data_IF_392042974369
#
_entry.id   IF_392042974369
#
_cell.length_a   1.000
_cell.length_b   1.000
_cell.length_c   1.000
_cell.angle_alpha   90.00
_cell.angle_beta   90.00
_cell.angle_gamma   90.00
#
_symmetry.space_group_name_H-M   'P 1'
#
loop_
_entity.id
_entity.type
_entity.pdbx_description
1 polymer ?
#
# COMPACT_ATOMS: atom_id res chain seq x y z
N UNK A 1 -0.32 11.57 3.21
CA UNK A 1 0.88 11.84 3.32
C UNK A 1 1.91 12.36 4.77
N UNK A 2 1.44 11.65 5.82
CA UNK A 2 1.54 11.92 7.16
C UNK A 2 2.67 13.47 7.19
N UNK A 3 2.28 14.45 6.69
CA UNK A 3 2.48 15.56 7.16
C UNK A 3 3.42 15.71 6.36
N UNK A 4 4.39 15.18 5.08
CA UNK A 4 5.43 14.95 4.50
C UNK A 4 5.27 15.98 3.22
N UNK A 5 5.78 17.13 3.57
CA UNK A 5 6.08 18.30 2.37
C UNK A 5 6.26 17.98 1.03
N UNK A 6 7.05 16.98 0.70
CA UNK A 6 7.15 16.54 -0.86
C UNK A 6 6.03 15.68 -1.24
N UNK A 7 5.18 15.24 -0.24
CA UNK A 7 3.82 14.74 -0.98
C UNK A 7 2.64 15.54 -1.22
N UNK A 8 3.19 16.75 -0.95
CA UNK A 8 1.84 17.62 -1.02
C UNK A 8 1.66 18.04 -2.51
N UNK A 9 1.00 18.03 -3.02
CA UNK A 9 0.12 18.45 -4.04
C UNK A 9 0.50 20.15 -4.84
N UNK A 10 0.68 20.03 -5.83
CA UNK A 10 1.26 22.06 -6.05
C UNK A 10 0.13 22.11 -7.01
N UNK A 11 -1.22 21.63 -7.08
CA UNK A 11 -2.54 21.63 -8.37
C UNK A 11 -3.67 21.92 -7.68
N UNK A 12 -4.68 23.15 -7.97
CA UNK A 12 -5.54 23.13 -7.45
C UNK A 12 -5.94 24.39 -6.79
N UNK A 13 -7.46 24.88 -6.26
CA UNK A 13 -7.50 25.24 -5.40
C UNK A 13 -7.23 25.75 -3.87
N UNK A 14 -6.53 24.48 -3.01
CA UNK A 14 -6.95 24.38 -1.86
C UNK A 14 -5.67 23.56 -1.10
N UNK A 15 -4.57 24.28 -1.82
CA UNK A 15 -3.09 23.99 -1.39
C UNK A 15 -2.81 24.25 -0.36
N UNK A 16 -3.46 25.09 0.46
CA UNK A 16 -3.48 25.72 2.09
C UNK A 16 -4.14 24.67 3.08
N UNK A 17 -4.47 23.58 2.81
CA UNK A 17 -5.25 22.42 3.65
C UNK A 17 -4.62 21.65 3.80
N UNK A 18 -4.15 20.78 5.09
CA UNK A 18 -3.78 19.73 5.62
C UNK A 18 -4.37 18.54 4.28
N UNK A 19 -3.39 17.74 3.94
CA UNK A 19 -3.62 16.21 3.41
C UNK A 19 -3.37 15.09 4.00
N UNK A 20 -3.05 15.37 5.22
CA UNK A 20 -3.18 14.31 6.28
C UNK A 20 -4.53 13.39 6.13
N UNK A 21 -4.28 11.81 6.47
CA UNK A 21 -5.26 10.80 6.44
C UNK A 21 -5.07 10.06 7.83
N UNK A 22 -6.09 9.92 8.86
CA UNK A 22 -5.83 9.27 10.06
C UNK A 22 -5.60 7.59 9.86
N UNK A 23 -6.33 7.12 9.00
CA UNK A 23 -6.17 5.96 9.19
C UNK A 23 -5.98 5.42 7.78
N UNK A 24 -5.24 3.87 7.58
CA UNK A 24 -5.52 3.44 6.32
C UNK A 24 -5.95 1.82 5.89
N UNK A 25 -6.77 1.59 4.75
CA UNK A 25 -7.04 0.11 4.57
C UNK A 25 -6.58 0.12 3.39
N UNK A 26 -5.39 -1.13 3.31
CA UNK A 26 -4.98 -1.54 1.92
C UNK A 26 -5.18 -2.52 1.19
N UNK A 27 -5.87 -2.82 0.39
CA UNK A 27 -6.15 -3.96 -0.06
C UNK A 27 -5.64 -4.73 -1.84
N UNK A 28 -4.69 -5.55 -1.26
CA UNK A 28 -3.74 -6.08 -1.67
C UNK A 28 -2.77 -5.12 -2.98
N UNK A 29 -2.61 -4.13 -2.35
CA UNK A 29 -1.38 -3.37 -3.07
C UNK A 29 0.11 -3.36 -3.04
N UNK A 30 0.35 -2.96 -4.54
CA UNK A 30 1.98 -3.08 -4.53
C UNK A 30 2.51 -1.83 -3.87
N UNK A 31 3.62 -2.17 -3.28
CA UNK A 31 4.32 -1.46 -1.96
C UNK A 31 5.56 -1.27 -2.43
N UNK A 32 6.85 -2.06 -2.94
CA UNK A 32 7.76 -1.89 -3.33
C UNK A 32 8.02 -2.52 -4.38
N UNK A 33 7.65 -1.48 -5.62
CA UNK A 33 8.17 -2.33 -7.42
C UNK A 33 9.35 -2.46 -7.64
N UNK A 34 10.29 -2.74 -6.56
CA UNK A 34 11.57 -2.89 -7.51
C UNK A 34 11.92 -4.43 -7.26
N UNK A 35 11.45 -5.07 -6.36
CA UNK A 35 11.25 -6.08 -6.04
C UNK A 35 9.85 -7.12 -6.00
N UNK A 36 9.09 -6.44 -6.61
CA UNK A 36 7.48 -7.05 -7.04
C UNK A 36 7.46 -8.53 -7.01
N UNK A 37 8.78 -9.14 -7.76
CA UNK A 37 8.70 -10.56 -7.83
C UNK A 37 9.93 -11.33 -7.82
N UNK A 38 10.62 -10.32 -6.48
CA UNK A 38 11.38 -11.36 -5.77
C UNK A 38 11.14 -12.24 -4.62
N UNK A 39 9.82 -12.35 -5.16
CA UNK A 39 8.44 -12.76 -3.34
C UNK A 39 8.94 -14.28 -3.88
N UNK A 40 8.76 -15.32 -2.94
CA UNK A 40 8.94 -17.04 -3.15
C UNK A 40 7.78 -17.34 -4.25
N UNK A 41 7.01 -16.97 -4.63
CA UNK A 41 5.92 -17.12 -5.78
C UNK A 41 6.13 -17.05 -7.42
N UNK A 42 7.06 -15.86 -7.43
CA UNK A 42 7.26 -15.25 -8.20
C UNK A 42 8.64 -15.46 -9.35
N UNK A 43 9.35 -16.43 -8.98
CA UNK A 43 10.46 -16.94 -9.78
C UNK A 43 11.21 -15.60 -10.39
N UNK A 44 11.63 -14.70 -9.79
CA UNK A 44 13.10 -13.64 -9.94
C UNK A 44 12.88 -13.11 -11.24
N UNK A 45 11.23 -12.29 -11.50
CA UNK A 45 11.64 -11.61 -12.74
C UNK A 45 11.19 -10.37 -12.50
N UNK A 46 11.90 -9.00 -12.31
CA UNK A 46 11.42 -7.74 -12.16
C UNK A 46 10.34 -7.46 -13.45
N UNK A 47 9.85 -6.34 -13.51
CA UNK A 47 8.91 -5.87 -13.84
C UNK A 47 9.33 -5.53 -15.13
N UNK A 48 8.74 -5.26 -16.42
CA UNK A 48 9.38 -5.98 -17.61
C UNK A 48 9.44 -4.12 -18.32
N UNK A 49 9.83 -3.82 -18.72
CA UNK A 49 9.80 -2.33 -19.18
C UNK A 49 8.63 -1.86 -19.99
N UNK A 50 7.52 -2.85 -20.76
CA UNK A 50 6.27 -2.59 -20.99
C UNK A 50 4.66 -2.72 -19.94
N UNK A 51 5.49 -3.33 -18.73
CA UNK A 51 4.58 -3.26 -17.78
C UNK A 51 4.96 -1.67 -17.23
N UNK A 52 5.97 -1.22 -16.86
CA UNK A 52 6.44 -0.16 -16.26
C UNK A 52 5.89 0.62 -16.78
N UNK A 53 5.92 0.92 -18.65
CA UNK A 53 4.99 1.92 -19.43
C UNK A 53 3.71 2.02 -19.13
N UNK A 54 3.26 0.55 -18.95
CA UNK A 54 2.01 0.84 -18.69
C UNK A 54 0.85 1.58 -17.68
N UNK A 55 1.78 1.65 -16.48
CA UNK A 55 1.68 2.06 -14.79
C UNK A 55 2.01 3.51 -15.32
N UNK A 56 3.39 3.78 -15.61
CA UNK A 56 3.61 5.31 -15.44
C UNK A 56 3.68 6.24 -16.98
N UNK A 57 3.51 5.32 -18.05
CA UNK A 57 3.54 6.09 -19.86
C UNK A 57 5.01 5.41 -19.95
N UNK A 58 4.88 6.41 -21.30
CA UNK A 58 6.85 6.70 -21.40
C UNK A 58 7.12 7.63 -21.01
N UNK A 59 7.81 7.76 -19.59
CA UNK A 59 8.58 8.82 -19.42
C UNK A 59 10.40 9.04 -19.31
N UNK A 60 10.97 9.73 -19.01
CA UNK A 60 12.44 9.80 -18.60
C UNK A 60 12.65 9.39 -17.72
N UNK A 61 13.59 7.92 -17.20
CA UNK A 61 14.28 7.78 -16.16
C UNK A 61 12.86 6.57 -15.45
N UNK A 62 12.42 6.01 -16.24
CA UNK A 62 11.02 5.64 -15.29
C UNK A 62 11.56 4.64 -14.28
N UNK A 63 12.84 4.42 -13.62
CA UNK A 63 12.81 3.95 -12.44
C UNK A 63 13.35 4.86 -11.18
N UNK A 64 13.60 6.23 -11.63
CA UNK A 64 13.39 7.07 -10.43
C UNK A 64 11.92 6.89 -10.36
N UNK A 65 10.75 7.24 -11.64
CA UNK A 65 9.80 7.50 -11.00
C UNK A 65 8.88 5.96 -10.08
N UNK A 66 9.44 4.60 -10.03
CA UNK A 66 8.74 3.78 -9.75
C UNK A 66 9.58 3.83 -8.17
N UNK A 67 10.66 4.01 -8.26
CA UNK A 67 11.36 4.32 -6.19
C UNK A 67 10.25 5.71 -5.50
N UNK A 68 9.83 6.41 -6.68
CA UNK A 68 8.51 8.24 -6.07
C UNK A 68 7.61 7.33 -6.28
N UNK A 69 6.89 6.46 -6.53
CA UNK A 69 5.71 5.48 -6.37
C UNK A 69 5.85 4.88 -5.42
N UNK A 70 6.98 4.06 -4.96
CA UNK A 70 6.74 3.31 -3.59
C UNK A 70 6.40 3.99 -2.03
N UNK A 71 5.36 3.46 -1.24
CA UNK A 71 4.82 3.96 -0.04
C UNK A 71 5.69 3.73 1.05
N UNK A 72 6.27 2.56 0.82
CA UNK A 72 7.42 2.10 1.65
C UNK A 72 8.29 3.03 2.28
N UNK A 73 9.10 3.80 1.10
CA UNK A 73 9.65 4.94 1.25
C UNK A 73 9.29 6.06 2.33
N UNK A 74 7.75 6.47 2.13
CA UNK A 74 7.52 7.19 3.04
C UNK A 74 7.20 6.88 4.42
N UNK A 75 7.29 6.25 5.27
CA UNK A 75 7.00 5.66 6.28
C UNK A 75 7.31 6.54 7.41
N UNK A 76 7.22 7.12 7.75
CA UNK A 76 7.81 8.14 9.07
C UNK A 76 6.47 8.07 10.25
N UNK A 77 7.53 8.60 11.52
CA UNK A 77 6.51 8.74 12.71
C UNK A 77 4.74 9.20 13.03
N UNK A 78 4.72 9.98 11.51
CA UNK A 78 3.29 10.35 11.48
C UNK A 78 2.36 9.35 10.64
N UNK A 79 3.18 8.29 10.28
CA UNK A 79 2.42 7.27 9.45
C UNK A 79 1.62 6.98 10.08
N UNK A 80 0.06 6.91 9.90
CA UNK A 80 -1.70 6.72 9.91
C UNK A 80 -1.25 5.11 10.53
N UNK A 81 -2.03 5.08 11.38
CA UNK A 81 -2.41 3.17 11.09
C UNK A 81 -3.05 2.48 10.30
N UNK A 82 -2.47 1.08 9.85
CA UNK A 82 -3.18 0.34 8.87
C UNK A 82 -3.71 -1.25 9.10
N UNK A 83 -4.45 -0.90 8.72
CA UNK A 83 -5.51 -2.51 8.01
C UNK A 83 -4.89 -2.57 6.87
N UNK A 84 -4.21 -4.09 6.33
CA UNK A 84 -3.40 -4.76 5.13
C UNK A 84 -3.98 -5.84 4.77
N UNK A 85 -5.22 -5.97 3.73
CA UNK A 85 -5.83 -7.48 3.03
C UNK A 85 -5.48 -7.82 2.39
N UNK A 86 -5.37 -9.38 1.97
CA UNK A 86 -4.31 -9.45 0.63
C UNK A 86 -4.77 -11.16 0.74
N UNK A 87 -4.67 -11.84 -0.30
CA UNK A 87 -5.08 -12.93 -0.89
C UNK A 87 -4.00 -13.95 -0.48
N UNK A 88 -3.66 -15.15 -0.21
CA UNK A 88 -2.05 -15.60 -0.80
C UNK A 88 -2.02 -16.46 -1.73
N UNK A 89 -3.37 -16.55 -2.72
CA UNK A 89 -3.13 -16.55 -4.02
C UNK A 89 -3.28 -16.01 -5.19
N UNK A 90 -3.32 -14.83 -4.74
CA UNK A 90 -3.02 -13.72 -5.64
C UNK A 90 -1.94 -13.89 -6.73
N UNK A 91 -2.23 -13.37 -7.97
CA UNK A 91 -1.54 -13.45 -9.30
C UNK A 91 -1.26 -12.34 -9.57
N UNK A 92 -2.04 -11.46 -9.55
CA UNK A 92 -1.45 -10.00 -9.95
C UNK A 92 -0.49 -9.58 -9.16
N UNK A 93 -0.42 -9.55 -7.83
CA UNK A 93 -0.12 -8.85 -7.04
C UNK A 93 0.49 -9.48 -5.73
N UNK A 94 1.98 -9.86 -5.92
CA UNK A 94 2.13 -10.82 -4.71
C UNK A 94 2.21 -10.91 -3.39
N UNK A 95 2.21 -11.41 -2.54
CA UNK A 95 1.27 -11.36 -1.35
C UNK A 95 2.56 -10.63 -0.44
N UNK A 96 3.14 -11.22 -0.40
CA UNK A 96 4.48 -10.82 -0.36
C UNK A 96 4.34 -8.78 -0.11
N UNK A 97 4.11 -8.24 -1.19
CA UNK A 97 4.07 -6.77 -1.12
C UNK A 97 3.57 -6.39 0.40
N UNK A 98 2.81 -6.90 0.80
CA UNK A 98 1.69 -6.76 2.00
C UNK A 98 2.30 -6.85 3.10
N UNK A 99 3.41 -7.94 3.31
CA UNK A 99 3.88 -8.65 4.22
C UNK A 99 5.11 -7.64 4.21
N UNK A 100 5.63 -7.26 3.27
CA UNK A 100 7.14 -6.07 3.26
C UNK A 100 6.49 -4.75 3.84
N UNK A 101 5.38 -4.24 3.65
CA UNK A 101 4.53 -2.85 3.91
C UNK A 101 4.61 -3.41 5.78
N UNK A 102 3.31 -4.52 5.76
CA UNK A 102 3.31 -4.73 7.30
C UNK A 102 4.51 -4.79 8.31
N UNK A 103 6.01 -5.29 7.96
CA UNK A 103 6.68 -5.60 8.57
C UNK A 103 7.61 -3.64 8.84
N UNK A 104 7.60 -2.97 7.58
CA UNK A 104 8.33 -2.00 7.16
C UNK A 104 7.31 -1.14 8.28
N UNK A 105 6.49 -1.07 8.49
CA UNK A 105 5.07 -0.22 9.55
C UNK A 105 5.80 -0.78 10.65
N UNK A 106 5.87 -1.86 11.06
CA UNK A 106 6.29 -2.50 12.80
C UNK A 106 7.33 -1.70 12.88
N UNK A 107 8.81 -2.20 12.24
CA UNK A 107 10.05 -1.66 11.96
C UNK A 107 9.87 -0.09 12.82
N UNK A 108 8.79 0.55 11.92
CA UNK A 108 8.93 1.98 12.85
C UNK A 108 7.47 2.20 13.29
N UNK A 109 7.74 1.53 14.46
CA UNK A 109 6.50 1.68 15.81
C UNK A 109 4.86 2.16 14.95
N UNK A 110 4.83 2.09 13.69
CA UNK A 110 3.39 2.20 13.69
C UNK A 110 3.10 1.07 13.76
N UNK A 111 1.45 1.13 14.12
CA UNK A 111 0.04 0.44 14.49
C UNK A 111 -0.30 -0.61 13.14
N UNK A 112 -0.32 -1.69 12.85
CA UNK A 112 -0.38 -2.21 11.42
C UNK A 112 -0.80 -4.02 11.68
N UNK A 113 -2.05 -3.95 11.21
CA UNK A 113 -2.64 -5.33 11.38
C UNK A 113 -2.32 -5.53 9.77
N UNK A 114 -2.40 -7.59 9.87
CA UNK A 114 -2.19 -7.82 8.28
C UNK A 114 -3.47 -9.25 8.75
N UNK A 115 -4.11 -9.55 7.55
CA UNK A 115 -5.35 -10.41 7.34
C UNK A 115 -5.09 -11.22 6.05
N UNK A 116 -4.32 -12.03 6.20
CA UNK A 116 -3.90 -13.20 4.58
C UNK A 116 -5.18 -14.18 4.65
N UNK A 117 -5.43 -14.33 3.43
CA UNK A 117 -6.70 -14.99 2.95
C UNK A 117 -6.24 -16.15 2.29
N UNK A 118 -6.05 -17.33 3.07
CA UNK A 118 -5.17 -18.31 2.31
C UNK A 118 -5.38 -18.57 1.02
N UNK A 119 -7.14 -18.70 0.75
CA UNK A 119 -7.41 -19.28 -0.62
C UNK A 119 -8.00 -17.63 -1.62
N UNK A 120 -7.67 -16.76 -1.03
CA UNK A 120 -7.57 -15.39 -1.67
C UNK A 120 -7.08 -15.48 -3.16
N UNK A 121 -7.67 -14.51 -3.82
CA UNK A 121 -6.98 -14.12 -5.42
C UNK A 121 -7.15 -12.82 -5.38
N UNK A 122 -6.73 -11.86 -6.26
CA UNK A 122 -6.46 -10.41 -7.14
C UNK A 122 -8.06 -10.48 -6.54
N UNK A 123 -9.00 -10.93 -7.34
CA UNK A 123 -10.33 -10.07 -7.90
C UNK A 123 -11.68 -11.10 -7.18
N UNK A 124 -11.34 -11.77 -6.30
CA UNK A 124 -12.18 -12.70 -5.73
C UNK A 124 -11.77 -13.00 -4.19
N UNK A 125 -13.15 -13.45 -3.07
CA UNK A 125 -13.54 -13.76 -2.05
C UNK A 125 -12.53 -12.91 -1.05
N UNK A 126 -11.56 -12.22 -1.49
CA UNK A 126 -11.40 -11.28 -0.46
C UNK A 126 -12.16 -9.71 -0.20
N UNK A 127 -12.70 -9.55 -1.48
CA UNK A 127 -13.99 -8.31 -1.23
C UNK A 127 -15.42 -9.17 -0.31
N UNK A 128 -15.41 -9.59 0.32
CA UNK A 128 -16.29 -10.42 0.67
C UNK A 128 -17.08 -9.78 2.15
N UNK A 129 -18.62 -9.73 3.04
CA UNK A 129 -18.54 -8.99 3.46
C UNK A 129 -17.96 -9.07 5.14
N UNK A 130 -17.37 -10.31 4.91
CA UNK A 130 -16.58 -10.24 6.40
C UNK A 130 -15.41 -9.17 6.18
N UNK A 131 -14.18 -9.11 5.03
CA UNK A 131 -13.13 -8.27 4.85
C UNK A 131 -14.06 -6.71 5.10
N UNK A 132 -14.89 -6.23 4.46
CA UNK A 132 -15.86 -5.17 4.34
C UNK A 132 -15.88 -4.67 6.13
N UNK A 133 -16.93 -5.63 6.73
CA UNK A 133 -16.99 -5.47 8.09
C UNK A 133 -15.24 -5.02 9.03
N UNK A 134 -14.26 -5.54 8.70
CA UNK A 134 -13.19 -5.55 9.23
C UNK A 134 -12.67 -4.02 9.09
N UNK A 135 -12.65 -3.54 7.55
CA UNK A 135 -12.45 -2.31 7.44
C UNK A 135 -13.55 -1.08 8.20
N UNK A 136 -14.59 -1.34 8.13
CA UNK A 136 -15.34 -0.87 8.68
C UNK A 136 -15.14 -0.25 10.27
N UNK A 137 -14.99 -1.65 10.90
CA UNK A 137 -14.61 -1.64 12.38
C UNK A 137 -13.36 -1.08 12.38
N UNK A 138 -12.13 -1.29 11.75
CA UNK A 138 -10.91 -0.33 11.74
C UNK A 138 -11.15 0.71 12.16
N UNK A 139 -11.94 1.47 10.57
CA UNK A 139 -12.23 3.29 11.21
C UNK A 139 -12.84 3.81 11.70
N UNK A 140 -14.16 2.95 12.38
CA UNK A 140 -14.85 3.16 13.49
C UNK A 140 -13.88 3.17 14.79
N UNK A 141 -12.74 2.52 15.13
CA UNK A 141 -11.86 2.03 16.25
C UNK A 141 -10.87 3.21 16.05
N UNK A 142 -9.88 3.69 15.25
CA UNK A 142 -9.07 4.79 14.43
C UNK A 142 -10.22 5.98 14.82
N UNK A 143 -11.29 6.29 14.73
CA UNK A 143 -11.96 7.21 14.34
C UNK A 143 -12.11 7.69 16.40
N UNK A 144 -12.63 5.94 17.00
CA UNK A 144 -12.78 6.18 18.26
C UNK A 144 -11.41 7.07 19.02
N UNK A 145 -10.22 6.99 18.97
CA UNK A 145 -8.79 6.94 19.62
C UNK A 145 -8.54 8.40 19.59
N UNK A 146 -9.42 8.66 18.51
CA UNK A 146 -9.20 10.68 17.93
C UNK A 146 -9.99 11.49 19.21
N UNK A 147 -10.66 10.61 20.23
CA UNK A 147 -12.00 11.67 20.84
C UNK A 147 -11.45 11.84 22.05
#
# INVERSE_FOLDING_TARGET
TSSNKLLNGNVGNYLNYENHVNAVVDFYGPTDLNVFYDCPITDGKALTIEQKIRVFGNVENISKKFELANPINYIDKNTPPFLIIHGEKDKVVPVCQSKLLHEALLKSNIESELILKEDGDHNGNTFMPYQTNLMANFFYNQYNKQL
#
